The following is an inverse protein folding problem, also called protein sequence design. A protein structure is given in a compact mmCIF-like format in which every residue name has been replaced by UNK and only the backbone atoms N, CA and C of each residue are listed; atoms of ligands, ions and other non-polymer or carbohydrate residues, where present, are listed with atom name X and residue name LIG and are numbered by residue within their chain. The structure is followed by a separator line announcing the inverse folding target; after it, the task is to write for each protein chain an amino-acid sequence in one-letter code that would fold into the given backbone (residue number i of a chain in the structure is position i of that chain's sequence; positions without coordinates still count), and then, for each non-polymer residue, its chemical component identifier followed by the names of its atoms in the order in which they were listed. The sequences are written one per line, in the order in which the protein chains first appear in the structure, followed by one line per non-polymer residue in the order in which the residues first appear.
data_IF_578612577462
#
_entry.id   IF_578612577462
#
_cell.length_a   1.000
_cell.length_b   1.000
_cell.length_c   1.000
_cell.angle_alpha   90.00
_cell.angle_beta   90.00
_cell.angle_gamma   90.00
#
_symmetry.space_group_name_H-M   'P 1'
#
loop_
_entity.id
_entity.type
_entity.pdbx_description
1 polymer ?
#
# COMPACT_ATOMS: atom_id res chain seq x y z
N UNK A 1 -14.04 -2.61 17.32
CA UNK A 1 -13.59 -2.49 16.37
C UNK A 1 -13.90 -4.08 15.61
N UNK A 2 -14.10 -3.37 13.97
CA UNK A 2 -14.65 -5.07 13.69
C UNK A 2 -13.58 -5.37 12.39
N UNK A 3 -12.84 -5.82 12.39
CA UNK A 3 -11.79 -6.73 11.62
C UNK A 3 -12.23 -6.91 10.78
N UNK A 4 -12.05 -6.47 9.39
CA UNK A 4 -12.55 -7.09 8.00
C UNK A 4 -12.03 -8.63 7.47
N UNK A 5 -12.39 -9.69 7.79
CA UNK A 5 -12.12 -10.61 7.15
C UNK A 5 -12.28 -11.13 5.56
N UNK A 6 -11.45 -10.84 4.72
CA UNK A 6 -11.60 -11.43 3.58
C UNK A 6 -11.85 -12.42 3.12
N UNK A 7 -12.99 -13.55 2.86
CA UNK A 7 -12.38 -15.02 2.23
C UNK A 7 -12.71 -15.19 0.54
N UNK A 8 -11.56 -15.83 0.39
CA UNK A 8 -11.87 -16.10 -1.07
C UNK A 8 -11.92 -17.77 -1.47
N UNK A 9 -12.73 -18.26 -2.51
CA UNK A 9 -12.91 -19.15 -2.68
C UNK A 9 -12.27 -19.32 -4.22
N UNK A 10 -11.59 -20.85 -4.73
CA UNK A 10 -11.85 -21.09 -6.29
C UNK A 10 -11.55 -22.45 -6.59
N UNK A 11 -12.34 -22.68 -7.43
CA UNK A 11 -12.51 -24.04 -8.09
C UNK A 11 -11.63 -24.65 -9.17
N UNK A 12 -10.83 -25.53 -9.32
CA UNK A 12 -10.14 -25.68 -10.02
C UNK A 12 -10.81 -27.41 -11.01
N UNK A 13 -9.99 -27.04 -11.88
CA UNK A 13 -10.67 -28.69 -13.29
C UNK A 13 -10.77 -29.85 -12.65
N UNK A 14 -10.02 -29.72 -11.89
CA UNK A 14 -10.04 -31.24 -11.16
C UNK A 14 -11.68 -31.97 -10.21
N UNK A 15 -11.95 -30.19 -9.79
CA UNK A 15 -13.30 -30.45 -9.16
C UNK A 15 -12.96 -30.24 -7.57
N UNK A 16 -11.21 -29.85 -7.41
CA UNK A 16 -11.27 -29.67 -5.78
C UNK A 16 -11.27 -28.06 -6.09
N UNK A 17 -11.92 -27.62 -4.74
CA UNK A 17 -12.02 -25.99 -4.22
C UNK A 17 -10.95 -26.07 -2.78
N UNK A 18 -10.32 -24.41 -3.25
CA UNK A 18 -9.83 -23.84 -2.43
C UNK A 18 -9.99 -22.80 -1.89
N UNK A 19 -10.16 -22.90 -0.61
CA UNK A 19 -10.36 -21.51 0.22
C UNK A 19 -9.15 -21.24 0.97
N UNK A 20 -9.34 -19.47 1.19
CA UNK A 20 -8.17 -18.79 2.05
C UNK A 20 -9.50 -17.44 2.48
N UNK A 21 -9.25 -17.45 3.72
CA UNK A 21 -9.51 -16.55 4.87
C UNK A 21 -8.67 -16.03 5.35
N UNK A 22 -8.38 -14.61 5.04
CA UNK A 22 -7.34 -13.44 5.15
C UNK A 22 -7.97 -12.83 6.16
N UNK A 23 -7.20 -12.69 7.90
CA UNK A 23 -7.97 -11.74 8.32
C UNK A 23 -7.20 -10.73 8.60
N UNK A 24 -6.09 -10.36 8.61
CA UNK A 24 -5.24 -8.88 8.56
C UNK A 24 -3.65 -9.85 7.83
N UNK A 25 -3.12 -8.62 6.92
CA UNK A 25 -1.94 -8.69 6.45
C UNK A 25 -0.96 -7.63 6.76
N UNK A 26 0.17 -7.96 6.64
CA UNK A 26 1.67 -7.30 7.40
C UNK A 26 1.50 -5.49 6.53
N UNK A 27 1.64 -4.53 7.52
CA UNK A 27 1.38 -3.09 7.11
C UNK A 27 -0.13 -2.72 7.35
N UNK A 28 -0.98 -3.94 8.24
CA UNK A 28 -2.34 -3.30 8.29
C UNK A 28 -2.16 -2.96 10.02
N UNK A 29 -3.15 -2.07 10.27
CA UNK A 29 -3.02 -1.19 11.60
C UNK A 29 -2.49 -2.05 12.78
N UNK A 30 -3.60 -3.28 13.01
CA UNK A 30 -3.38 -4.26 13.73
C UNK A 30 -2.06 -5.15 13.59
N UNK A 31 -0.78 -5.32 12.63
CA UNK A 31 0.29 -5.72 12.51
C UNK A 31 0.75 -4.80 11.34
N UNK A 32 1.29 -3.45 12.30
CA UNK A 32 2.35 -2.59 12.09
C UNK A 32 3.54 -2.96 11.20
N UNK A 33 4.01 -2.40 10.11
CA UNK A 33 5.23 -3.39 9.56
C UNK A 33 6.39 -2.35 10.38
N UNK A 34 7.54 -2.87 10.59
CA UNK A 34 8.61 -2.48 10.88
C UNK A 34 9.50 -1.03 10.14
N UNK A 35 10.07 -0.35 10.66
CA UNK A 35 10.23 0.96 9.70
C UNK A 35 11.53 0.50 8.64
N UNK A 36 11.85 -0.77 8.95
CA UNK A 36 13.42 -1.20 7.75
C UNK A 36 12.12 -1.82 6.75
N UNK A 37 11.33 -2.04 6.75
CA UNK A 37 10.75 -2.78 5.56
C UNK A 37 9.75 -1.40 4.83
N UNK A 38 9.27 -0.67 5.76
CA UNK A 38 8.40 0.81 5.08
C UNK A 38 9.94 2.03 4.30
N UNK A 39 10.72 1.90 5.28
CA UNK A 39 12.07 2.73 4.13
C UNK A 39 12.34 1.80 2.77
N UNK A 40 12.62 0.66 2.91
CA UNK A 40 11.96 -0.16 1.81
C UNK A 40 11.52 -0.21 0.48
N UNK A 41 10.31 -0.41 1.01
CA UNK A 41 9.39 -0.06 0.41
C UNK A 41 9.28 1.33 -0.63
N UNK A 42 9.55 2.19 0.65
CA UNK A 42 9.49 3.56 -0.15
C UNK A 42 10.65 4.15 -1.28
N UNK A 43 12.18 3.55 -0.71
CA UNK A 43 12.94 3.39 -2.01
C UNK A 43 12.34 2.83 -3.55
N UNK A 44 11.76 1.39 -3.43
CA UNK A 44 11.58 0.77 -4.37
C UNK A 44 10.70 1.99 -5.18
N UNK A 45 9.74 2.45 -4.66
CA UNK A 45 8.55 3.18 -5.00
C UNK A 45 9.15 4.77 -5.69
N UNK A 46 9.95 5.21 -4.79
CA UNK A 46 10.76 6.38 -5.45
C UNK A 46 11.69 6.47 -6.47
N UNK A 47 12.37 4.95 -6.18
CA UNK A 47 13.90 4.86 -7.34
C UNK A 47 13.37 6.09 -9.06
N UNK A 48 12.43 5.85 -9.58
CA UNK A 48 11.46 6.08 -10.37
C UNK A 48 11.40 7.54 -10.79
N UNK A 49 11.13 8.50 -9.61
CA UNK A 49 10.95 9.59 -9.55
C UNK A 49 11.96 10.81 -8.73
N UNK A 50 12.64 9.75 -7.88
CA UNK A 50 13.92 10.92 -7.21
C UNK A 50 14.68 10.18 -6.90
N UNK A 51 16.31 11.11 -7.03
CA UNK A 51 17.32 10.74 -6.94
C UNK A 51 17.98 9.85 -5.52
N UNK A 52 18.44 9.10 -5.57
CA UNK A 52 18.95 8.58 -4.24
C UNK A 52 19.62 9.22 -3.56
N UNK A 53 20.00 10.53 -3.27
CA UNK A 53 20.26 11.10 -2.40
C UNK A 53 19.24 11.66 -1.60
N UNK A 54 18.23 11.90 -2.58
CA UNK A 54 17.14 12.79 -2.37
C UNK A 54 16.16 11.75 -1.35
N UNK A 55 16.25 10.63 -1.71
CA UNK A 55 15.41 9.51 -1.46
C UNK A 55 15.81 9.39 0.00
N UNK A 56 17.44 9.07 0.87
CA UNK A 56 17.73 8.94 2.01
C UNK A 56 17.92 10.00 2.69
N UNK A 57 17.56 11.84 2.33
CA UNK A 57 17.02 12.44 2.96
C UNK A 57 15.66 12.72 3.46
N UNK A 58 14.47 12.29 2.46
CA UNK A 58 13.26 12.21 3.06
C UNK A 58 13.48 10.71 4.20
N UNK A 59 14.10 10.23 4.10
CA UNK A 59 13.94 8.89 4.68
C UNK A 59 14.39 9.34 6.08
N UNK A 60 15.22 10.25 6.50
CA UNK A 60 15.97 10.46 7.37
C UNK A 60 14.92 11.68 8.11
N UNK A 61 14.61 12.51 7.06
CA UNK A 61 13.69 13.42 7.98
C UNK A 61 12.46 12.96 8.43
N UNK A 62 11.98 12.23 7.44
CA UNK A 62 10.27 11.68 8.38
C UNK A 62 10.91 10.36 9.25
N UNK A 63 11.92 10.22 9.57
CA UNK A 63 12.51 9.33 11.12
C UNK A 63 12.64 9.93 11.92
N UNK A 64 12.83 11.47 11.98
CA UNK A 64 13.02 12.52 12.83
C UNK A 64 12.35 13.77 13.12
N UNK A 65 10.59 13.11 12.47
CA UNK A 65 9.92 13.91 12.38
C UNK A 65 9.92 14.93 13.84
N UNK A 66 9.62 14.35 15.04
CA UNK A 66 9.40 15.32 16.11
C UNK A 66 10.05 16.40 16.10
N UNK A 67 11.70 16.29 15.51
CA UNK A 67 12.73 17.25 15.89
C UNK A 67 12.43 18.42 15.19
N UNK A 68 11.61 17.71 13.14
CA UNK A 68 12.07 18.31 12.48
C UNK A 68 10.78 19.59 12.43
N UNK A 69 11.56 21.07 11.66
CA UNK A 69 10.84 22.21 11.07
C UNK A 69 9.58 21.61 9.74
N UNK A 70 8.39 21.82 10.28
CA UNK A 70 7.31 21.84 9.08
C UNK A 70 7.99 22.19 8.24
N UNK A 71 8.23 23.36 7.43
CA UNK A 71 9.00 24.23 6.65
C UNK A 71 10.46 23.40 5.91
N UNK A 72 11.03 22.88 6.41
CA UNK A 72 12.47 22.37 6.16
C UNK A 72 11.88 20.74 5.47
N UNK A 73 11.22 20.10 5.94
CA UNK A 73 10.33 19.00 5.39
C UNK A 73 9.78 19.46 4.16
N UNK A 74 8.93 20.34 3.94
CA UNK A 74 8.06 20.61 2.88
C UNK A 74 9.02 21.21 2.18
N UNK A 75 10.37 21.70 1.93
CA UNK A 75 10.72 22.34 0.96
C UNK A 75 11.74 21.32 0.37
N UNK A 76 12.56 20.45 1.46
CA UNK A 76 12.65 19.04 0.89
C UNK A 76 11.67 18.41 -0.31
N UNK A 77 10.44 17.67 0.31
CA UNK A 77 9.35 17.50 -0.79
C UNK A 77 9.11 18.42 -1.67
N UNK A 78 9.38 19.37 -1.84
CA UNK A 78 9.15 20.45 -3.13
C UNK A 78 10.25 19.88 -4.32
N UNK A 79 11.38 19.59 -3.85
CA UNK A 79 12.51 19.19 -4.91
C UNK A 79 12.24 17.58 -5.71
N UNK A 80 10.79 17.46 -5.22
CA UNK A 80 10.19 15.61 -5.59
C UNK A 80 9.93 15.69 -6.95
N UNK A 81 9.37 17.02 -7.29
CA UNK A 81 7.91 17.45 -8.58
C UNK A 81 8.34 17.85 -9.47
N UNK A 82 8.67 16.94 -10.72
CA UNK A 82 8.41 17.25 -12.02
C UNK A 82 6.74 16.62 -12.20
N UNK A 83 5.95 17.09 -12.20
CA UNK A 83 4.38 16.87 -12.47
C UNK A 83 4.32 15.75 -13.84
N UNK A 84 4.20 14.75 -13.87
CA UNK A 84 3.39 14.07 -14.62
C UNK A 84 2.65 13.39 -13.68
N UNK A 85 1.39 13.74 -14.06
CA UNK A 85 -0.09 13.29 -13.72
C UNK A 85 -0.15 11.92 -14.44
N UNK A 86 0.46 10.60 -14.27
CA UNK A 86 0.27 9.38 -14.88
C UNK A 86 -1.12 9.22 -14.25
N UNK A 87 -2.12 8.94 -14.68
CA UNK A 87 -3.56 8.98 -14.46
C UNK A 87 -3.57 7.71 -14.39
N UNK A 88 -3.93 7.24 -13.47
CA UNK A 88 -4.08 5.57 -13.00
C UNK A 88 -4.84 5.17 -13.78
N UNK A 89 -4.38 4.04 -14.94
CA UNK A 89 -5.47 2.75 -14.99
C UNK A 89 -6.51 2.70 -14.25
N UNK A 90 -7.86 3.03 -14.44
CA UNK A 90 -9.17 2.70 -14.63
C UNK A 90 -9.06 1.62 -13.47
N UNK A 91 -9.36 1.29 -11.98
CA UNK A 91 -9.17 0.27 -11.22
C UNK A 91 -10.47 -0.85 -12.12
N UNK A 92 -9.82 -1.62 -12.78
CA UNK A 92 -10.40 -2.87 -13.48
C UNK A 92 -11.76 -2.87 -12.57
N UNK A 93 -13.27 -2.63 -12.85
CA UNK A 93 -14.45 -2.41 -13.02
C UNK A 93 -14.84 -3.93 -11.65
N UNK A 94 -14.86 -3.24 -9.85
CA UNK A 94 -15.14 -4.18 -9.04
C UNK A 94 -16.16 -5.48 -9.70
N UNK A 95 -15.94 -6.39 -10.26
CA UNK A 95 -17.39 -7.51 -10.39
C UNK A 95 -17.80 -7.63 -8.94
N UNK A 96 -19.24 -6.91 -9.13
CA UNK A 96 -19.67 -7.46 -8.06
C UNK A 96 -20.27 -8.83 -8.18
N UNK A 97 -19.34 -9.29 -7.12
CA UNK A 97 -19.94 -10.91 -6.53
C UNK A 97 -21.55 -10.41 -6.14
N UNK A 98 -22.37 -10.90 -7.55
CA UNK A 98 -23.67 -11.09 -6.83
C UNK A 98 -23.70 -12.14 -5.55
N UNK A 99 -24.19 -11.61 -4.30
CA UNK A 99 -24.99 -12.29 -3.88
C UNK A 99 -26.22 -12.92 -4.06
N UNK A 100 -26.34 -14.22 -4.70
CA UNK A 100 -27.67 -14.65 -5.16
C UNK A 100 -28.29 -15.21 -3.60
N UNK A 101 -29.28 -14.98 -3.65
CA UNK A 101 -29.73 -15.30 -2.13
C UNK A 101 -30.07 -16.53 -2.76
N UNK A 102 -29.14 -17.57 -2.03
CA UNK A 102 -30.50 -19.33 -1.88
C UNK A 102 -32.08 -18.85 -1.22
N UNK A 103 -32.91 -19.35 -2.27
CA UNK A 103 -34.11 -19.35 -1.55
C UNK A 103 -35.26 -21.10 -2.10
N UNK A 104 -35.36 -21.88 -1.41
CA UNK A 104 -35.91 -23.23 -1.40
C UNK A 104 -36.42 -23.24 -3.01
#
# INVERSE_FOLDING_TARGET
MRTGSTSSQSHLCDGRTLEREQHDYDGFHTRPMGWDFVTEKFERLAERHIEPELRARIIDAVGHLDELRVEDLTELLAVSAPHASQAAPAPPARSAHATTPTSD
#
